data_IF_857209936984
#
_entry.id   IF_857209936984
#
_cell.length_a   1.000
_cell.length_b   1.000
_cell.length_c   1.000
_cell.angle_alpha   90.00
_cell.angle_beta   90.00
_cell.angle_gamma   90.00
#
_symmetry.space_group_name_H-M   'P 1'
#
loop_
_entity.id
_entity.type
_entity.pdbx_description
1 polymer ?
#
# COMPACT_ATOMS: atom_id res chain seq x y z
N UNK A 1 -3.41 -6.80 1.90
CA UNK A 1 -5.02 -6.01 2.42
C UNK A 1 -5.36 -7.19 2.57
N UNK A 2 -5.64 -7.95 2.60
CA UNK A 2 -6.31 -9.31 2.46
C UNK A 2 -5.56 -10.50 3.21
N UNK A 3 -4.33 -10.18 3.83
CA UNK A 3 -3.64 -10.49 4.78
C UNK A 3 -4.13 -10.19 6.20
N UNK A 4 -3.99 -8.88 5.94
CA UNK A 4 -4.44 -8.47 7.65
C UNK A 4 -5.74 -8.68 8.05
N UNK A 5 -6.49 -8.69 7.04
CA UNK A 5 -7.70 -8.75 7.81
C UNK A 5 -8.51 -9.88 8.53
N UNK A 6 -7.44 -11.12 7.98
CA UNK A 6 -7.88 -12.83 8.77
C UNK A 6 -6.42 -12.38 9.82
N UNK A 7 -5.88 -11.11 10.18
CA UNK A 7 -4.91 -11.07 11.90
C UNK A 7 -5.93 -11.30 12.60
N UNK A 8 -4.89 -12.06 13.97
CA UNK A 8 -5.86 -12.19 15.25
C UNK A 8 -6.36 -10.91 15.19
N UNK A 9 -5.35 -9.36 15.76
CA UNK A 9 -6.05 -8.46 16.32
C UNK A 9 -6.31 -7.98 15.29
N UNK A 10 -6.82 -7.89 14.04
CA UNK A 10 -7.96 -7.72 13.00
C UNK A 10 -9.27 -8.12 13.47
N UNK A 11 -9.25 -9.24 13.57
CA UNK A 11 -10.47 -10.03 13.95
C UNK A 11 -11.15 -9.64 15.67
N UNK A 12 -9.71 -9.48 16.70
CA UNK A 12 -10.76 -8.63 17.90
C UNK A 12 -11.29 -7.68 17.41
N UNK A 13 -10.16 -6.53 17.06
CA UNK A 13 -10.73 -5.20 17.10
C UNK A 13 -12.60 -5.22 16.72
N UNK A 14 -12.35 -6.09 15.23
CA UNK A 14 -13.96 -6.11 14.67
C UNK A 14 -14.59 -7.34 15.53
N UNK A 15 -14.45 -7.86 16.25
CA UNK A 15 -15.11 -8.61 17.77
C UNK A 15 -15.74 -7.79 18.55
N UNK A 16 -14.92 -6.83 19.45
CA UNK A 16 -14.80 -5.63 20.18
C UNK A 16 -16.11 -4.39 19.39
N UNK A 17 -15.74 -4.24 18.18
CA UNK A 17 -16.67 -3.21 17.46
C UNK A 17 -18.02 -4.00 17.50
N UNK A 18 -18.22 -4.99 17.20
CA UNK A 18 -19.68 -5.91 17.12
C UNK A 18 -20.06 -6.23 18.82
N UNK A 19 -19.76 -6.17 19.62
CA UNK A 19 -19.90 -6.32 20.93
C UNK A 19 -20.31 -4.62 21.09
N UNK A 20 -19.75 -3.98 20.89
CA UNK A 20 -20.37 -2.95 21.18
C UNK A 20 -21.39 -2.03 20.49
N UNK A 21 -21.27 -2.86 19.19
CA UNK A 21 -22.96 -2.10 18.54
C UNK A 21 -24.02 -3.11 19.34
N UNK A 22 -23.73 -4.04 19.55
CA UNK A 22 -24.90 -5.30 19.97
C UNK A 22 -25.27 -4.64 21.51
N UNK A 23 -24.42 -4.45 22.53
CA UNK A 23 -24.64 -3.59 23.63
C UNK A 23 -25.20 -2.07 23.64
N UNK A 24 -25.11 -1.37 22.13
CA UNK A 24 -26.51 -0.07 22.19
C UNK A 24 -27.50 -0.76 21.07
N UNK A 25 -27.69 -2.03 20.37
CA UNK A 25 -29.32 -2.68 20.26
C UNK A 25 -29.18 -1.64 18.90
N UNK A 26 -27.39 -1.50 17.96
CA UNK A 26 -27.09 -1.14 16.75
C UNK A 26 -26.94 -2.48 15.91
N UNK A 27 -28.11 -3.02 15.33
CA UNK A 27 -27.59 -5.31 14.50
C UNK A 27 -27.34 -4.38 13.07
N UNK A 28 -28.37 -3.15 12.05
CA UNK A 28 -27.81 -2.92 11.21
C UNK A 28 -26.46 -3.36 10.57
N UNK A 29 -25.18 -2.86 11.15
CA UNK A 29 -24.12 -3.15 10.53
C UNK A 29 -23.45 -4.71 10.58
N UNK A 30 -23.97 -5.37 11.57
CA UNK A 30 -24.04 -6.63 11.31
C UNK A 30 -24.61 -7.35 10.53
N UNK A 31 -25.85 -7.00 9.81
CA UNK A 31 -26.64 -7.80 8.62
C UNK A 31 -25.37 -8.20 7.68
N UNK A 32 -26.12 -9.49 7.12
CA UNK A 32 -25.72 -9.47 5.74
C UNK A 32 -26.41 -8.61 4.58
N UNK A 33 -25.07 -7.81 3.95
CA UNK A 33 -25.52 -6.95 2.59
C UNK A 33 -25.24 -7.11 1.33
N UNK A 34 -26.20 -7.15 0.73
CA UNK A 34 -26.47 -7.21 -1.00
C UNK A 34 -25.30 -6.42 -1.46
N UNK A 35 -24.57 -5.22 -1.32
CA UNK A 35 -23.94 -4.79 -2.29
C UNK A 35 -22.43 -5.52 -2.32
N UNK A 36 -22.50 -5.84 -1.25
CA UNK A 36 -21.16 -6.60 -0.92
C UNK A 36 -21.20 -8.31 -1.37
N UNK A 37 -22.28 -8.95 -0.97
CA UNK A 37 -22.10 -10.19 -1.66
C UNK A 37 -21.60 -10.42 -3.31
N UNK A 38 -21.81 -9.20 -4.14
CA UNK A 38 -21.01 -9.41 -5.80
C UNK A 38 -19.95 -9.62 -5.73
N UNK A 39 -19.04 -8.77 -4.57
CA UNK A 39 -17.79 -8.96 -4.10
C UNK A 39 -16.74 -9.65 -3.99
N UNK A 40 -17.88 -10.33 -2.72
CA UNK A 40 -17.09 -11.65 -1.91
C UNK A 40 -17.97 -13.04 -2.49
N UNK A 41 -18.92 -12.88 -3.13
CA UNK A 41 -19.64 -14.33 -3.35
C UNK A 41 -18.86 -15.41 -3.58
N UNK A 42 -18.48 -16.27 -2.07
CA UNK A 42 -17.99 -17.70 -2.21
C UNK A 42 -19.25 -18.31 -1.93
N UNK A 43 -19.95 -19.16 -3.15
CA UNK A 43 -21.35 -20.21 -3.03
C UNK A 43 -21.13 -21.18 -1.82
N UNK A 44 -19.96 -21.46 -1.24
CA UNK A 44 -19.85 -22.19 -0.08
C UNK A 44 -19.16 -21.89 0.85
N UNK A 45 -19.15 -20.64 1.10
CA UNK A 45 -18.95 -20.54 2.62
C UNK A 45 -19.93 -19.52 2.83
N UNK A 46 -20.74 -20.08 4.31
CA UNK A 46 -21.91 -19.26 4.73
C UNK A 46 -21.41 -17.77 5.26
N UNK A 47 -19.85 -17.18 5.04
CA UNK A 47 -19.56 -16.21 6.03
C UNK A 47 -19.95 -15.23 5.05
N UNK A 48 -20.99 -14.94 5.64
CA UNK A 48 -21.89 -13.03 5.10
C UNK A 48 -21.10 -12.39 5.43
N UNK A 49 -20.87 -11.28 4.42
CA UNK A 49 -19.99 -10.07 4.98
C UNK A 49 -20.55 -9.44 5.23
N UNK A 50 -20.87 -8.48 6.34
CA UNK A 50 -21.34 -7.47 7.04
C UNK A 50 -21.11 -5.86 6.33
N UNK A 51 -21.78 -4.81 6.74
CA UNK A 51 -21.79 -3.75 6.79
C UNK A 51 -20.08 -3.13 7.75
N UNK A 52 -19.96 -4.26 8.70
CA UNK A 52 -18.79 -3.65 9.58
C UNK A 52 -17.82 -4.39 8.76
N UNK A 53 -18.13 -5.21 8.51
CA UNK A 53 -16.40 -6.02 7.56
C UNK A 53 -15.88 -4.91 6.00
N UNK A 54 -16.78 -4.56 5.60
CA UNK A 54 -16.47 -3.21 4.41
C UNK A 54 -16.33 -1.95 5.35
N UNK A 55 -16.96 -1.59 6.53
CA UNK A 55 -16.61 -0.39 6.74
C UNK A 55 -14.59 -0.42 7.60
N UNK A 56 -14.77 -1.74 8.03
CA UNK A 56 -13.20 -2.20 8.81
C UNK A 56 -12.76 -1.80 7.46
N UNK A 57 -12.74 -2.64 6.49
CA UNK A 57 -11.94 -2.86 5.73
C UNK A 57 -11.41 -1.27 4.25
N UNK A 58 -12.71 -0.51 4.25
CA UNK A 58 -12.27 0.76 3.86
C UNK A 58 -11.65 1.64 4.65
N UNK A 59 -12.24 1.81 5.95
CA UNK A 59 -11.15 2.15 7.10
C UNK A 59 -9.80 1.97 6.76
N UNK A 60 -9.48 0.85 6.99
CA UNK A 60 -7.86 -0.04 6.63
C UNK A 60 -6.90 0.71 5.56
N UNK A 61 -7.97 0.61 4.76
CA UNK A 61 -6.95 1.24 3.38
C UNK A 61 -6.99 2.68 3.46
N UNK A 62 -8.27 3.38 3.59
CA UNK A 62 -7.98 4.63 3.70
C UNK A 62 -6.89 5.02 4.94
N UNK A 63 -6.47 4.61 5.72
CA UNK A 63 -5.59 5.05 7.14
C UNK A 63 -3.91 4.34 6.77
N UNK A 64 -4.52 3.04 6.00
CA UNK A 64 -2.79 3.10 5.46
C UNK A 64 -2.40 3.97 4.22
N UNK A 65 -3.36 4.32 3.21
CA UNK A 65 -2.86 5.24 2.50
C UNK A 65 -2.74 6.35 3.00
N UNK A 66 -3.60 7.00 3.82
CA UNK A 66 -3.04 8.58 4.41
C UNK A 66 -1.58 8.20 5.12
N UNK A 67 -1.04 7.17 6.20
CA UNK A 67 0.14 6.76 6.58
C UNK A 67 1.32 6.80 5.75
N UNK A 68 0.83 5.65 4.55
CA UNK A 68 1.96 6.05 3.85
C UNK A 68 2.30 6.75 3.06
N UNK A 69 1.36 7.39 2.44
CA UNK A 69 1.19 8.84 1.98
C UNK A 69 1.69 9.87 2.08
N UNK A 70 1.54 10.00 3.44
CA UNK A 70 2.07 11.45 4.91
C UNK A 70 3.39 10.82 5.04
N UNK A 71 3.76 9.71 5.28
CA UNK A 71 5.32 9.31 5.36
C UNK A 71 6.11 9.60 4.39
N UNK A 72 5.82 9.19 3.30
CA UNK A 72 5.90 9.72 1.99
C UNK A 72 6.01 11.12 1.72
N UNK A 73 5.27 11.78 1.99
CA UNK A 73 5.36 13.85 1.66
C UNK A 73 6.25 14.09 2.42
N UNK A 74 6.17 13.44 3.75
CA UNK A 74 7.51 14.05 5.20
C UNK A 74 8.89 13.80 4.90
N UNK A 75 9.00 12.38 4.23
CA UNK A 75 10.29 12.21 3.80
C UNK A 75 11.30 13.28 2.99
N UNK A 76 9.84 13.25 1.30
CA UNK A 76 10.41 14.20 0.37
C UNK A 76 10.66 15.47 0.43
N UNK A 77 9.66 16.11 1.66
CA UNK A 77 9.12 17.13 2.21
C UNK A 77 11.12 17.79 2.83
N UNK A 78 10.99 16.55 3.89
CA UNK A 78 12.42 16.81 4.43
C UNK A 78 13.72 16.62 3.56
N UNK A 79 14.04 15.87 2.42
CA UNK A 79 14.69 16.08 1.32
C UNK A 79 14.95 17.19 0.77
N UNK A 80 13.15 18.14 0.17
CA UNK A 80 13.83 19.69 -0.26
C UNK A 80 14.41 20.21 0.55
N UNK A 81 13.73 20.41 1.95
CA UNK A 81 14.42 21.38 2.98
C UNK A 81 16.12 21.11 2.84
N UNK A 82 16.56 19.92 3.37
CA UNK A 82 17.76 20.27 3.35
C UNK A 82 18.22 20.34 1.85
N UNK A 83 18.11 20.37 0.23
CA UNK A 83 18.42 21.12 -0.58
C UNK A 83 18.24 22.75 -0.79
N UNK A 84 17.59 23.20 0.36
CA UNK A 84 17.00 24.66 0.29
C UNK A 84 16.36 25.75 -1.46
N UNK A 85 15.73 24.42 -1.57
CA UNK A 85 14.71 24.85 -3.15
C UNK A 85 13.11 24.03 -2.30
N UNK A 86 12.72 25.31 -2.63
CA UNK A 86 10.76 24.74 -2.40
C UNK A 86 10.77 24.85 -4.34
N UNK A 87 9.25 23.75 -4.49
CA UNK A 87 8.45 24.25 -5.49
C UNK A 87 8.77 22.91 -6.48
N UNK A 88 9.69 23.10 -7.31
CA UNK A 88 10.00 22.53 -7.93
C UNK A 88 10.50 21.35 -8.06
N UNK A 89 11.60 20.87 -7.35
CA UNK A 89 12.41 19.64 -6.81
C UNK A 89 11.20 18.98 -5.60
N UNK A 90 10.37 19.62 -5.60
CA UNK A 90 9.29 18.43 -4.86
C UNK A 90 8.32 17.82 -5.59
N UNK A 91 8.35 18.01 -6.66
CA UNK A 91 7.34 17.44 -8.25
C UNK A 91 8.29 16.42 -8.70
N UNK A 92 10.14 16.88 -9.17
CA UNK A 92 10.37 16.33 -9.84
C UNK A 92 10.65 15.00 -8.98
N UNK A 93 10.86 15.14 -7.71
CA UNK A 93 11.60 13.68 -6.78
C UNK A 93 9.52 13.11 -6.74
N UNK A 94 8.20 13.72 -6.29
CA UNK A 94 7.65 12.91 -6.28
C UNK A 94 7.18 12.17 -7.90
N UNK A 95 7.08 13.07 -9.17
CA UNK A 95 7.58 12.31 -10.28
C UNK A 95 8.50 10.87 -10.12
N UNK A 96 9.82 11.00 -9.72
CA UNK A 96 10.76 10.12 -9.87
C UNK A 96 10.05 8.53 -8.82
N UNK A 97 8.93 8.62 -8.06
CA UNK A 97 8.29 7.64 -7.67
C UNK A 97 7.55 6.82 -8.57
N UNK A 98 6.97 6.92 -10.01
CA UNK A 98 6.31 6.82 -10.72
C UNK A 98 6.68 5.18 -10.68
N UNK A 99 7.92 4.77 -11.25
CA UNK A 99 8.48 3.21 -11.38
C UNK A 99 8.22 2.54 -10.25
N UNK A 100 8.15 2.79 -9.05
CA UNK A 100 7.90 1.96 -8.03
C UNK A 100 6.13 1.99 -7.37
N UNK A 101 5.71 3.26 -7.96
CA UNK A 101 4.30 2.90 -8.08
C UNK A 101 3.90 2.14 -8.91
N UNK A 102 4.09 2.11 -10.31
CA UNK A 102 3.74 1.24 -10.93
C UNK A 102 3.74 -0.01 -10.84
N UNK A 103 5.11 -0.34 -10.43
CA UNK A 103 5.29 -1.58 -10.27
C UNK A 103 4.43 -2.50 -9.27
N UNK A 104 4.25 -1.41 -7.90
CA UNK A 104 3.79 -1.88 -7.07
C UNK A 104 2.16 -2.48 -7.16
N UNK A 105 1.61 -1.37 -8.06
CA UNK A 105 0.05 -1.50 -8.70
C UNK A 105 0.06 -2.80 -9.55
N UNK A 106 1.15 -3.01 -10.58
CA UNK A 106 1.75 -4.21 -11.26
C UNK A 106 1.34 -5.72 -10.39
N UNK A 107 2.06 -5.16 -9.27
CA UNK A 107 2.53 -6.63 -8.77
C UNK A 107 1.42 -6.87 -7.45
N UNK A 108 0.49 -5.95 -7.43
CA UNK A 108 -0.35 -5.92 -6.74
C UNK A 108 -1.76 -6.96 -7.40
N UNK A 109 -2.03 -6.23 -8.51
CA UNK A 109 -2.93 -6.50 -9.84
C UNK A 109 -2.81 -8.38 -9.81
N UNK A 110 -1.35 -8.55 -10.35
CA UNK A 110 -0.49 -9.74 -10.85
C UNK A 110 -1.02 -10.88 -9.66
N UNK A 111 -0.86 -10.35 -8.10
CA UNK A 111 -0.76 -11.60 -6.98
C UNK A 111 -2.41 -12.44 -7.05
N UNK A 112 -3.27 -11.36 -7.23
CA UNK A 112 -4.55 -12.50 -7.22
C UNK A 112 -4.62 -13.44 -8.90
N UNK A 113 -4.14 -13.11 -10.00
CA UNK A 113 -4.37 -13.89 -10.97
C UNK A 113 -3.40 -14.90 -10.36
N UNK A 114 -2.19 -14.37 -9.87
CA UNK A 114 -1.18 -15.90 -9.37
C UNK A 114 -1.31 -16.76 -9.00
N UNK A 115 -2.53 -16.36 -7.67
CA UNK A 115 -2.89 -16.98 -6.87
C UNK A 115 -4.18 -17.76 -7.54
N UNK A 116 -5.08 -17.68 -8.29
CA UNK A 116 -6.01 -18.08 -8.69
C UNK A 116 -5.65 -19.34 -10.16
N UNK A 117 -4.13 -18.99 -10.52
CA UNK A 117 -3.99 -20.09 -11.43
C UNK A 117 -2.86 -21.32 -10.38
N UNK A 118 -2.44 -20.80 -9.47
CA UNK A 118 -1.93 -22.11 -8.62
C UNK A 118 -3.25 -22.64 -8.17
N UNK A 119 -4.32 -22.00 -7.81
CA UNK A 119 -5.62 -22.66 -7.23
C UNK A 119 -5.69 -23.62 -8.18
N UNK A 120 -5.44 -23.51 -9.41
CA UNK A 120 -6.01 -24.51 -10.97
C UNK A 120 -4.97 -25.34 -11.19
N UNK A 121 -4.00 -25.57 -10.01
CA UNK A 121 -2.86 -26.49 -10.72
C UNK A 121 -1.79 -26.12 -11.17
N UNK A 122 -1.97 -25.02 -11.75
CA UNK A 122 -0.25 -24.27 -11.90
C UNK A 122 1.02 -23.96 -11.49
N UNK A 123 1.84 -25.02 -11.96
CA UNK A 123 3.56 -24.67 -11.15
C UNK A 123 3.63 -22.99 -11.57
N UNK A 124 3.70 -22.53 -10.88
CA UNK A 124 4.17 -20.88 -11.00
C UNK A 124 5.29 -20.52 -9.94
N UNK A 125 6.53 -21.41 -10.62
CA UNK A 125 7.60 -21.10 -9.62
C UNK A 125 8.78 -20.19 -10.06
N UNK A 126 8.68 -19.78 -11.37
CA UNK A 126 9.41 -18.29 -11.82
C UNK A 126 8.31 -16.94 -11.50
N UNK A 127 7.06 -17.08 -10.62
CA UNK A 127 6.55 -15.92 -10.27
C UNK A 127 6.92 -15.02 -9.37
N UNK A 128 7.81 -15.85 -8.12
CA UNK A 128 8.06 -15.04 -7.42
C UNK A 128 9.50 -14.77 -7.20
N UNK A 129 10.21 -15.38 -8.17
CA UNK A 129 11.83 -14.50 -8.24
C UNK A 129 11.33 -13.26 -9.67
N UNK A 130 10.64 -13.17 -10.45
CA UNK A 130 10.23 -12.33 -11.11
C UNK A 130 9.53 -11.24 -10.37
N UNK A 131 8.81 -11.06 -9.21
CA UNK A 131 7.87 -9.98 -8.86
C UNK A 131 8.94 -9.59 -8.00
N UNK A 132 10.14 -10.30 -7.37
CA UNK A 132 11.57 -10.09 -6.93
C UNK A 132 12.23 -8.76 -7.78
N UNK A 133 12.98 -9.75 -9.01
CA UNK A 133 13.48 -8.53 -10.07
C UNK A 133 12.35 -7.44 -10.44
N UNK A 134 11.32 -7.82 -10.66
CA UNK A 134 10.52 -6.31 -11.08
C UNK A 134 10.19 -5.25 -10.15
N UNK A 135 10.21 -5.17 -8.64
CA UNK A 135 10.49 -4.58 -7.26
C UNK A 135 11.72 -4.03 -7.32
N UNK A 136 13.11 -5.10 -7.40
CA UNK A 136 14.04 -4.52 -7.17
C UNK A 136 14.49 -3.85 -8.41
N UNK A 137 14.17 -3.58 -9.31
CA UNK A 137 14.44 -2.81 -10.94
C UNK A 137 13.82 -1.58 -10.59
N UNK A 138 12.73 -1.46 -10.05
CA UNK A 138 11.55 0.06 -10.02
C UNK A 138 12.17 0.83 -9.07
N UNK A 139 12.43 0.29 -7.46
CA UNK A 139 13.58 0.67 -6.70
C UNK A 139 14.94 1.36 -6.97
N UNK A 140 15.95 0.46 -7.87
CA UNK A 140 16.84 0.75 -8.55
C UNK A 140 16.69 2.36 -9.30
N UNK A 141 15.47 2.03 -10.34
CA UNK A 141 15.28 3.26 -11.20
C UNK A 141 14.77 4.34 -10.10
N UNK A 142 14.08 4.30 -9.35
CA UNK A 142 13.27 5.30 -8.51
C UNK A 142 14.50 6.04 -7.86
N UNK A 143 15.86 5.44 -7.37
CA UNK A 143 16.51 5.39 -6.50
C UNK A 143 17.51 6.54 -7.78
N UNK A 144 17.68 6.05 -9.43
CA UNK A 144 18.75 6.75 -10.01
C UNK A 144 17.70 7.96 -10.45
N UNK A 145 16.61 7.79 -10.37
CA UNK A 145 16.23 9.37 -11.02
C UNK A 145 16.15 9.86 -9.74
N UNK A 146 16.15 9.51 -8.72
CA UNK A 146 16.17 10.51 -7.26
C UNK A 146 17.58 10.72 -7.49
N UNK A 147 18.41 10.34 -7.32
CA UNK A 147 19.77 10.93 -7.58
C UNK A 147 20.35 12.25 -8.44
N UNK A 148 19.71 12.08 -10.07
CA UNK A 148 19.59 12.72 -10.75
C UNK A 148 18.69 14.21 -10.54
N UNK A 149 17.83 14.14 -9.86
CA UNK A 149 17.41 15.13 -9.38
C UNK A 149 17.94 15.97 -8.28
N UNK A 150 18.86 15.48 -7.61
CA UNK A 150 19.25 15.68 -6.45
C UNK A 150 21.06 16.44 -6.43
N UNK A 151 21.44 15.83 -7.89
CA UNK A 151 22.68 16.26 -8.00
C UNK A 151 22.52 17.15 -9.22
N UNK A 152 21.11 17.39 -10.12
CA UNK A 152 21.24 18.50 -10.98
C UNK A 152 21.14 20.14 -10.08
N UNK A 153 20.01 19.82 -8.87
CA UNK A 153 19.87 20.88 -8.20
C UNK A 153 20.87 21.56 -6.82
N UNK A 154 21.89 21.02 -6.75
CA UNK A 154 23.03 21.38 -6.06
C UNK A 154 23.17 21.54 -4.36
N UNK A 155 23.29 20.38 -3.89
CA UNK A 155 23.31 20.75 -2.35
C UNK A 155 24.88 20.31 -2.11
N UNK A 156 25.26 20.95 -1.36
CA UNK A 156 27.05 20.68 -0.54
C UNK A 156 27.08 18.99 -0.25
N UNK A 157 27.41 18.44 -0.17
CA UNK A 157 28.47 16.39 -0.37
C UNK A 157 27.31 16.28 0.77
N UNK A 158 27.21 16.79 1.82
CA UNK A 158 26.64 16.06 3.19
C UNK A 158 25.61 16.13 3.15
N UNK A 159 24.76 17.51 2.69
CA UNK A 159 22.82 17.51 2.20
C UNK A 159 22.27 16.78 1.20
N UNK A 160 23.61 16.21 -0.11
CA UNK A 160 23.15 15.81 -1.13
C UNK A 160 22.94 14.26 -0.17
N UNK A 161 23.68 14.03 0.46
CA UNK A 161 23.61 12.49 1.13
C UNK A 161 22.84 12.24 2.04
N UNK A 162 22.38 12.95 2.58
CA UNK A 162 21.27 13.16 3.32
C UNK A 162 20.11 13.21 2.91
N UNK A 163 19.55 13.92 2.02
CA UNK A 163 18.39 14.54 1.29
C UNK A 163 18.10 12.72 0.67
N UNK A 164 19.44 12.61 0.09
CA UNK A 164 19.07 10.94 -0.96
C UNK A 164 18.95 9.61 0.15
N UNK A 165 19.05 9.88 1.32
CA UNK A 165 19.04 8.91 2.59
C UNK A 165 17.67 8.80 3.24
N UNK A 166 16.81 10.40 2.93
CA UNK A 166 15.48 10.47 3.12
C UNK A 166 14.89 9.74 1.51
N UNK A 167 14.94 9.98 0.70
CA UNK A 167 14.41 9.35 0.05
C UNK A 167 14.55 7.97 -0.72
N UNK A 168 15.94 7.01 -0.08
CA UNK A 168 16.07 6.11 0.15
C UNK A 168 15.05 5.07 1.54
N UNK A 169 15.18 5.89 2.28
CA UNK A 169 13.71 5.58 3.60
C UNK A 169 12.75 5.53 2.49
N UNK A 170 11.84 6.64 1.76
CA UNK A 170 10.81 6.39 1.04
C UNK A 170 10.78 5.00 0.32
N UNK A 171 11.60 4.50 -0.15
CA UNK A 171 11.45 3.42 -1.16
C UNK A 171 11.62 2.13 -0.51
#
# INVERSE_FOLDING_TARGET
>A
AFQWTVSPWFITLKQTAAEWLVDRDIFWPLEANAPWWLLTHYPQNNDAFTWLDGAAILTYIGASSLLIGGALWLLLQGAVRLMNRRGEVFNHLALGFTPLGGAGLFLGLSATTIKLLRYEGFILAWAQPTRALLLAGAIGWTLTLAWKVITRHGANGLRRLLAFGCVGLAT
#
